data_IF_905004695276
#
_entry.id   IF_905004695276
#
_cell.length_a   1.000
_cell.length_b   1.000
_cell.length_c   1.000
_cell.angle_alpha   90.00
_cell.angle_beta   90.00
_cell.angle_gamma   90.00
#
_symmetry.space_group_name_H-M   'P 1'
#
loop_
_entity.id
_entity.type
_entity.pdbx_description
1 polymer ?
#
# COMPACT_ATOMS: atom_id res chain seq x y z
N UNK A 1 -25.63 -37.03 26.60
CA UNK A 1 -25.17 -35.43 28.05
C UNK A 1 -24.29 -34.95 27.77
N UNK A 2 -24.16 -33.76 27.62
CA UNK A 2 -23.08 -32.96 26.92
C UNK A 2 -21.87 -32.91 27.99
N UNK A 3 -20.41 -32.47 27.69
CA UNK A 3 -19.65 -31.68 28.54
C UNK A 3 -18.38 -31.74 27.79
N UNK A 4 -18.14 -31.15 27.04
CA UNK A 4 -17.33 -29.76 26.89
C UNK A 4 -15.61 -29.76 26.50
N UNK A 5 -15.40 -29.88 25.43
CA UNK A 5 -14.16 -29.29 24.68
C UNK A 5 -13.89 -27.88 25.62
N UNK A 6 -12.85 -27.93 26.70
CA UNK A 6 -12.80 -26.59 27.25
C UNK A 6 -11.91 -26.34 28.40
N UNK A 7 -10.52 -27.19 28.32
CA UNK A 7 -9.56 -26.29 29.48
C UNK A 7 -7.99 -26.75 29.16
N UNK A 8 -8.01 -25.68 27.99
CA UNK A 8 -6.49 -25.66 27.80
C UNK A 8 -6.17 -24.38 26.92
N UNK A 9 -6.16 -23.76 28.77
CA UNK A 9 -5.29 -22.44 28.58
C UNK A 9 -4.73 -22.69 30.07
N UNK A 10 -3.28 -23.14 29.66
CA UNK A 10 -2.22 -22.50 30.96
C UNK A 10 -3.12 -21.15 31.26
N UNK A 11 -2.51 -21.53 32.80
CA UNK A 11 -2.74 -20.21 34.01
C UNK A 11 -1.84 -19.44 33.54
N UNK A 12 -2.51 -17.98 33.34
CA UNK A 12 -1.40 -16.25 32.97
C UNK A 12 -2.06 -15.98 34.29
N UNK A 13 -0.59 -15.98 35.04
CA UNK A 13 -0.31 -15.59 35.85
C UNK A 13 -1.06 -14.04 35.99
N UNK A 14 -2.17 -14.08 37.13
CA UNK A 14 -2.81 -12.91 37.35
C UNK A 14 -1.81 -11.41 38.18
N UNK A 15 -1.26 -11.00 37.05
CA UNK A 15 -0.59 -9.74 37.64
C UNK A 15 -1.06 -8.86 38.65
N UNK A 16 -0.82 -8.81 39.56
CA UNK A 16 -1.87 -8.10 40.55
C UNK A 16 -1.47 -6.83 40.01
N UNK A 17 -2.77 -6.12 39.59
CA UNK A 17 -3.10 -4.72 39.05
C UNK A 17 -4.28 -3.78 40.45
N UNK A 18 -2.78 -3.79 41.46
CA UNK A 18 -3.38 -3.01 42.76
C UNK A 18 -2.48 -2.16 43.19
N UNK A 19 -1.49 -1.90 42.42
CA UNK A 19 0.02 -0.70 42.84
C UNK A 19 -1.06 0.38 42.65
N UNK A 20 -0.98 1.42 43.18
CA UNK A 20 -1.41 2.51 43.39
C UNK A 20 -0.08 3.26 42.82
N UNK A 21 0.43 3.80 41.22
CA UNK A 21 1.43 4.33 41.33
C UNK A 21 1.44 5.61 42.09
N UNK A 22 2.26 5.01 43.26
CA UNK A 22 2.76 6.64 44.39
C UNK A 22 3.79 6.54 43.42
N UNK A 23 4.26 8.12 42.64
CA UNK A 23 5.28 8.66 42.84
C UNK A 23 5.49 10.07 43.85
N UNK A 24 6.78 9.73 44.66
CA UNK A 24 6.99 10.67 45.47
C UNK A 24 7.38 12.35 44.98
N UNK A 25 6.35 13.47 45.30
CA UNK A 25 6.81 14.82 44.78
C UNK A 25 8.25 15.07 44.08
N UNK A 26 9.07 14.68 44.79
CA UNK A 26 10.41 14.95 44.77
C UNK A 26 11.00 14.27 43.32
N UNK A 27 9.80 12.96 42.96
CA UNK A 27 9.71 12.15 41.54
C UNK A 27 10.04 12.55 40.54
N UNK A 28 8.19 14.30 40.57
CA UNK A 28 7.95 14.26 39.10
C UNK A 28 9.20 15.61 39.27
N UNK A 29 10.04 16.29 40.05
CA UNK A 29 10.82 17.53 39.53
C UNK A 29 11.83 16.92 38.97
N UNK A 30 12.09 15.73 38.91
CA UNK A 30 13.10 15.03 38.56
C UNK A 30 13.14 15.04 36.99
N UNK A 31 12.08 15.05 36.24
CA UNK A 31 11.82 15.07 35.01
C UNK A 31 12.49 15.73 34.00
N UNK A 32 13.03 17.32 34.33
CA UNK A 32 13.77 18.32 34.12
C UNK A 32 15.14 18.06 34.07
N UNK A 33 15.81 16.91 34.95
CA UNK A 33 17.05 16.91 35.09
C UNK A 33 17.59 15.74 34.72
N UNK A 34 16.66 14.89 34.20
CA UNK A 34 16.84 13.05 33.57
C UNK A 34 16.28 12.21 34.37
N UNK A 35 15.92 11.22 33.94
CA UNK A 35 14.81 9.64 34.71
C UNK A 35 15.40 8.66 34.79
N UNK A 36 15.92 8.10 36.15
CA UNK A 36 16.44 6.77 36.09
C UNK A 36 15.78 5.39 35.77
N UNK A 37 16.51 4.10 35.31
CA UNK A 37 16.00 2.96 35.03
C UNK A 37 15.15 2.70 36.22
N UNK A 38 14.89 2.61 37.82
CA UNK A 38 14.21 2.82 37.92
C UNK A 38 12.23 3.11 38.20
N UNK A 39 12.43 4.48 37.57
CA UNK A 39 11.67 5.25 37.61
C UNK A 39 11.05 4.89 36.31
N UNK A 40 11.51 4.68 35.38
CA UNK A 40 11.45 4.41 33.70
C UNK A 40 10.29 3.03 33.99
N UNK A 41 11.23 1.96 34.75
CA UNK A 41 10.28 0.44 34.57
C UNK A 41 8.80 1.29 35.60
N UNK A 42 8.66 2.04 36.71
CA UNK A 42 7.14 1.90 37.17
C UNK A 42 6.16 3.13 36.04
N UNK A 43 7.31 4.12 35.31
CA UNK A 43 6.50 4.74 34.31
C UNK A 43 5.44 4.23 33.18
N UNK A 44 6.44 3.48 32.32
CA UNK A 44 6.16 2.63 31.55
C UNK A 44 6.11 1.21 32.00
N UNK A 45 5.52 0.64 32.90
CA UNK A 45 5.25 -0.64 33.89
C UNK A 45 6.20 -2.19 32.92
N UNK A 46 7.67 -1.81 32.49
CA UNK A 46 8.33 -2.61 32.00
C UNK A 46 9.28 -3.01 33.55
N UNK A 47 9.68 -4.69 33.05
CA UNK A 47 10.97 -5.08 33.43
C UNK A 47 12.27 -4.54 33.78
N UNK A 48 13.02 -4.46 34.45
CA UNK A 48 14.40 -3.97 34.42
C UNK A 48 15.38 -4.54 33.20
N UNK A 49 15.00 -5.64 32.90
CA UNK A 49 15.74 -6.14 31.64
C UNK A 49 15.16 -5.82 30.86
N UNK A 50 13.69 -5.53 30.20
CA UNK A 50 13.59 -5.09 29.03
C UNK A 50 13.96 -3.67 28.83
N UNK A 51 13.45 -2.69 29.98
CA UNK A 51 13.90 -1.24 29.71
C UNK A 51 15.46 -0.98 29.64
N UNK A 52 16.54 -1.87 29.97
CA UNK A 52 17.74 -2.22 29.65
C UNK A 52 17.78 -2.48 28.32
N UNK A 53 17.71 -3.45 28.20
CA UNK A 53 17.67 -3.47 26.30
C UNK A 53 16.99 -2.77 25.71
N UNK A 54 16.06 -2.23 25.90
CA UNK A 54 15.54 -0.91 24.88
C UNK A 54 16.10 -0.03 24.90
N UNK A 55 16.57 0.49 26.00
CA UNK A 55 17.75 1.78 26.19
C UNK A 55 19.42 1.66 25.55
N UNK A 56 19.68 0.53 25.47
CA UNK A 56 20.85 0.23 24.39
C UNK A 56 21.32 1.33 24.13
N UNK A 57 20.61 1.73 23.00
CA UNK A 57 20.92 2.97 22.67
C UNK A 57 21.36 4.47 22.22
N UNK A 58 20.20 4.06 23.56
CA UNK A 58 20.14 5.69 24.22
C UNK A 58 20.99 6.42 25.30
N UNK A 59 22.15 7.26 24.85
CA UNK A 59 22.89 8.20 25.55
C UNK A 59 22.33 8.81 26.92
N UNK A 60 22.60 8.34 28.03
CA UNK A 60 22.23 9.01 29.14
C UNK A 60 23.10 10.48 29.53
N UNK A 61 21.80 11.25 30.00
CA UNK A 61 22.45 12.84 29.60
C UNK A 61 22.91 12.85 31.14
N UNK A 62 23.54 12.17 31.76
CA UNK A 62 24.26 12.30 33.00
C UNK A 62 24.10 11.37 34.02
N UNK A 63 24.87 11.17 35.29
CA UNK A 63 25.19 10.07 36.38
C UNK A 63 24.13 11.08 37.59
N UNK A 64 23.61 10.36 38.18
CA UNK A 64 22.58 10.86 39.62
C UNK A 64 23.49 10.13 40.79
N UNK A 65 22.64 10.23 41.67
CA UNK A 65 23.46 10.19 43.09
C UNK A 65 23.74 8.85 42.89
N UNK A 66 25.04 7.78 43.36
CA UNK A 66 25.51 6.63 42.89
C UNK A 66 25.74 6.21 41.52
N UNK A 67 26.23 6.86 41.08
CA UNK A 67 26.36 6.49 39.61
C UNK A 67 25.42 5.85 38.83
N UNK A 68 24.11 6.50 39.18
CA UNK A 68 23.11 5.90 38.21
C UNK A 68 22.97 6.75 36.78
N UNK A 69 22.80 5.77 35.67
CA UNK A 69 22.65 6.69 34.66
C UNK A 69 21.32 7.21 34.85
N UNK A 70 21.28 8.81 34.25
CA UNK A 70 19.87 9.38 33.84
C UNK A 70 19.69 9.77 32.38
N UNK A 71 18.59 9.02 31.56
CA UNK A 71 17.97 9.40 30.36
C UNK A 71 17.52 10.36 30.92
N UNK A 72 17.37 11.38 29.80
CA UNK A 72 15.96 12.17 28.82
C UNK A 72 14.78 12.08 28.89
N UNK A 73 13.82 12.30 29.26
CA UNK A 73 12.42 11.49 29.23
C UNK A 73 12.09 11.08 27.63
N UNK A 74 11.73 12.04 27.16
CA UNK A 74 11.25 12.37 25.74
C UNK A 74 12.15 11.77 24.90
N UNK A 75 13.33 11.18 24.87
CA UNK A 75 14.14 10.22 24.30
C UNK A 75 14.11 8.88 24.56
N UNK A 76 14.30 8.55 26.24
CA UNK A 76 13.80 7.41 26.24
C UNK A 76 12.45 7.03 26.05
N UNK A 77 11.20 7.68 25.95
CA UNK A 77 9.82 7.26 25.55
C UNK A 77 9.96 6.52 24.59
N UNK A 78 10.76 7.38 23.19
CA UNK A 78 10.59 7.25 21.87
C UNK A 78 11.42 5.56 21.80
N UNK A 79 12.49 5.04 22.82
CA UNK A 79 12.85 3.71 22.36
C UNK A 79 11.90 2.60 22.99
N UNK A 80 11.64 3.37 24.43
CA UNK A 80 10.52 2.30 25.05
C UNK A 80 9.32 1.42 24.62
N UNK A 81 8.35 2.60 24.06
CA UNK A 81 7.03 2.88 23.47
C UNK A 81 7.44 2.24 21.87
N UNK A 82 7.03 1.22 21.43
CA UNK A 82 7.24 0.91 20.16
C UNK A 82 5.89 1.75 19.19
N UNK A 83 6.44 2.50 18.17
CA UNK A 83 5.62 3.67 17.94
C UNK A 83 4.38 2.98 17.21
N UNK A 84 3.26 3.38 17.69
CA UNK A 84 1.61 2.87 16.87
C UNK A 84 1.69 3.42 15.76
N UNK A 85 2.52 3.06 14.48
CA UNK A 85 2.37 3.42 13.29
C UNK A 85 1.46 2.20 12.56
N UNK A 86 0.07 2.47 11.87
CA UNK A 86 0.05 1.58 11.28
C UNK A 86 0.82 1.66 9.88
N UNK A 87 1.40 0.45 10.07
CA UNK A 87 2.22 0.04 8.74
C UNK A 87 1.75 0.11 7.24
N UNK A 88 0.67 0.11 7.64
CA UNK A 88 0.01 0.75 6.18
C UNK A 88 -0.68 1.62 5.70
N UNK A 89 -0.52 2.61 6.74
CA UNK A 89 -0.93 3.97 6.64
C UNK A 89 0.67 4.81 6.53
N UNK A 90 1.78 4.42 6.78
CA UNK A 90 3.35 4.56 6.11
C UNK A 90 3.37 3.85 4.88
N UNK A 91 2.86 2.68 4.48
CA UNK A 91 3.21 2.18 3.02
C UNK A 91 2.13 3.05 2.38
N UNK A 92 1.04 3.83 2.67
CA UNK A 92 0.66 4.47 1.52
C UNK A 92 1.14 5.81 0.91
N UNK A 93 1.44 6.24 2.01
CA UNK A 93 2.42 8.01 2.23
C UNK A 93 3.94 7.58 1.39
N UNK A 94 4.12 6.61 1.38
CA UNK A 94 5.88 6.39 1.54
C UNK A 94 5.96 6.11 -0.40
N UNK A 95 6.56 7.06 -0.75
CA UNK A 95 6.96 7.61 -2.00
C UNK A 95 8.11 6.32 -2.01
N UNK A 96 8.34 5.90 -3.52
CA UNK A 96 8.64 4.46 -4.11
C UNK A 96 10.45 5.16 -4.37
N UNK A 97 10.79 6.37 -3.94
CA UNK A 97 12.01 6.98 -3.85
C UNK A 97 12.78 7.08 -1.89
N UNK A 98 11.86 6.38 -1.18
CA UNK A 98 12.17 6.68 0.27
C UNK A 98 12.58 5.38 0.72
N UNK A 99 12.06 4.29 -0.19
CA UNK A 99 12.37 2.97 0.25
C UNK A 99 13.80 2.61 0.18
N UNK A 100 13.93 1.87 0.94
CA UNK A 100 15.68 1.55 1.13
C UNK A 100 15.82 0.51 -0.04
N UNK A 101 16.86 0.35 -1.06
CA UNK A 101 17.05 -0.26 -2.03
C UNK A 101 16.56 -1.66 -2.21
N UNK A 102 16.60 -2.25 -1.17
CA UNK A 102 16.12 -3.88 -1.27
C UNK A 102 14.89 -4.15 -1.38
N UNK A 103 13.91 -3.05 -0.68
CA UNK A 103 12.56 -2.81 -0.31
C UNK A 103 11.59 -1.89 -1.80
N UNK A 104 12.78 -1.92 -2.54
CA UNK A 104 12.14 -0.27 -3.62
C UNK A 104 12.16 -1.83 -4.88
N UNK A 105 12.92 -2.80 -4.76
CA UNK A 105 12.99 -3.83 -5.96
C UNK A 105 11.96 -4.95 -5.64
N UNK A 106 11.30 -5.04 -4.43
CA UNK A 106 10.36 -6.14 -4.05
C UNK A 106 8.97 -5.24 -4.25
N UNK A 107 9.14 -4.18 -4.15
CA UNK A 107 7.77 -3.35 -4.85
C UNK A 107 7.69 -3.17 -6.45
N UNK A 108 8.66 -2.94 -6.90
CA UNK A 108 8.52 -3.15 -8.51
C UNK A 108 8.50 -4.50 -9.01
N UNK A 109 8.43 -5.47 -8.56
CA UNK A 109 8.48 -7.03 -8.60
C UNK A 109 6.91 -7.30 -8.24
N UNK A 110 6.66 -6.40 -7.45
CA UNK A 110 4.96 -7.03 -6.92
C UNK A 110 4.01 -6.18 -8.21
N UNK A 111 4.31 -5.17 -8.29
CA UNK A 111 3.83 -3.99 -9.10
C UNK A 111 3.47 -5.00 -10.46
N UNK A 112 5.09 -5.31 -10.76
CA UNK A 112 4.69 -6.16 -12.52
C UNK A 112 3.94 -7.28 -12.18
N UNK A 113 4.11 -7.64 -11.48
CA UNK A 113 3.56 -9.00 -11.05
C UNK A 113 1.86 -8.81 -11.04
N UNK A 114 1.81 -7.67 -10.52
CA UNK A 114 0.14 -6.91 -10.52
C UNK A 114 -0.64 -6.55 -12.01
N UNK A 115 0.11 -6.27 -12.69
CA UNK A 115 -0.01 -6.14 -14.16
C UNK A 115 -0.06 -7.10 -14.91
N UNK A 116 0.95 -7.78 -15.23
CA UNK A 116 0.76 -8.96 -15.61
C UNK A 116 -0.63 -10.04 -15.42
N UNK A 117 -0.78 -10.29 -14.15
CA UNK A 117 -2.07 -10.58 -13.26
C UNK A 117 -3.35 -10.23 -14.16
N UNK A 118 -3.25 -8.74 -14.29
CA UNK A 118 -4.46 -8.02 -14.40
C UNK A 118 -4.78 -7.99 -16.16
N UNK A 119 -3.39 -8.14 -17.02
CA UNK A 119 -3.03 -8.30 -18.48
C UNK A 119 -3.78 -9.40 -18.84
N UNK A 120 -3.58 -10.93 -18.11
CA UNK A 120 -4.00 -11.72 -18.14
C UNK A 120 -5.56 -12.36 -17.94
N UNK A 121 -5.65 -11.25 -16.98
CA UNK A 121 -7.22 -11.55 -16.43
C UNK A 121 -8.03 -10.86 -17.38
N UNK A 122 -7.55 -10.11 -18.42
CA UNK A 122 -8.13 -9.42 -19.33
C UNK A 122 -8.80 -8.19 -19.19
N UNK A 123 -8.30 -7.70 -17.90
CA UNK A 123 -8.55 -5.88 -17.13
C UNK A 123 -7.41 -5.04 -17.52
N UNK A 124 -6.39 -5.60 -18.25
CA UNK A 124 -5.63 -4.36 -18.79
C UNK A 124 -5.19 -4.98 -20.47
N UNK A 125 -5.13 -4.05 -21.00
CA UNK A 125 -4.61 -4.46 -22.46
C UNK A 125 -4.04 -3.45 -22.67
N UNK A 126 -2.85 -4.21 -23.76
CA UNK A 126 -1.84 -3.16 -24.43
C UNK A 126 -2.45 -1.97 -25.30
N UNK A 127 -1.98 -0.78 -25.18
CA UNK A 127 -2.57 0.18 -26.31
C UNK A 127 -2.18 -0.47 -27.68
N UNK A 128 -1.24 -1.00 -27.93
CA UNK A 128 -0.70 -1.85 -29.60
C UNK A 128 -1.88 -2.69 -29.56
N UNK A 129 -1.60 -3.70 -29.02
CA UNK A 129 -3.18 -4.29 -29.24
C UNK A 129 -4.45 -4.21 -29.60
N UNK A 130 -4.74 -3.18 -29.04
CA UNK A 130 -5.69 -2.35 -29.10
C UNK A 130 -5.99 -1.62 -30.43
N UNK A 131 -5.13 -1.16 -30.48
CA UNK A 131 -4.91 -0.29 -32.02
C UNK A 131 -4.72 -1.24 -33.19
N UNK A 132 -4.17 -2.13 -32.96
CA UNK A 132 -4.01 -3.53 -34.02
C UNK A 132 -5.80 -4.20 -34.61
N UNK A 133 -6.23 -4.25 -33.70
CA UNK A 133 -7.50 -4.69 -33.59
C UNK A 133 -8.50 -4.33 -34.03
N UNK A 134 -8.52 -2.53 -33.69
CA UNK A 134 -9.02 -1.55 -34.09
C UNK A 134 -9.19 -1.26 -35.86
N UNK A 135 -7.70 -1.25 -36.17
CA UNK A 135 -7.26 -1.37 -37.31
C UNK A 135 -7.54 -2.25 -38.35
N UNK A 136 -7.61 -3.48 -37.98
CA UNK A 136 -7.92 -4.62 -38.83
C UNK A 136 -9.81 -4.73 -38.59
N UNK A 137 -10.11 -4.06 -37.86
CA UNK A 137 -11.71 -3.85 -37.81
C UNK A 137 -11.95 -3.06 -39.17
N UNK A 138 -11.49 -1.65 -38.88
CA UNK A 138 -11.74 -0.45 -39.58
C UNK A 138 -11.63 -0.96 -40.98
N UNK A 139 -10.31 -1.70 -41.43
CA UNK A 139 -10.14 -1.74 -42.55
C UNK A 139 -10.72 -3.17 -43.44
N UNK A 140 -11.37 -3.87 -42.38
CA UNK A 140 -12.40 -4.88 -42.57
C UNK A 140 -14.45 -4.17 -43.18
N UNK A 141 -13.97 -3.13 -42.56
CA UNK A 141 -15.48 -2.09 -42.57
C UNK A 141 -15.35 -1.34 -44.15
N UNK A 142 -14.08 -1.03 -44.19
CA UNK A 142 -13.89 -0.39 -45.15
C UNK A 142 -13.84 -1.00 -46.98
N UNK A 143 -13.54 -2.17 -46.81
CA UNK A 143 -13.06 -3.31 -47.88
C UNK A 143 -14.64 -3.84 -47.83
N UNK A 144 -15.56 -3.98 -47.04
CA UNK A 144 -16.82 -4.22 -47.43
C UNK A 144 -17.56 -2.96 -47.75
N UNK A 145 -17.67 -1.72 -47.62
CA UNK A 145 -18.28 -0.86 -47.56
C UNK A 145 -17.75 -0.11 -49.74
N UNK A 146 -16.65 -0.62 -49.95
CA UNK A 146 -16.53 -0.23 -51.04
C UNK A 146 -16.80 -1.32 -52.12
N UNK A 147 -17.34 -2.70 -52.13
CA UNK A 147 -18.60 -3.45 -53.00
C UNK A 147 -19.66 -3.66 -52.57
N UNK A 148 -20.29 -2.57 -52.16
CA UNK A 148 -21.58 -1.89 -51.91
C UNK A 148 -22.17 -2.07 -52.96
N UNK A 149 -21.63 -0.37 -53.75
CA UNK A 149 -22.32 -0.34 -55.31
C UNK A 149 -22.20 -1.16 -55.98
N UNK A 150 -20.97 -2.04 -56.09
CA UNK A 150 -21.33 -3.42 -57.44
C UNK A 150 -22.57 -4.33 -57.03
N UNK A 151 -22.41 -4.54 -55.65
CA UNK A 151 -23.54 -5.61 -55.16
C UNK A 151 -24.99 -4.76 -55.38
N UNK A 152 -25.27 -4.00 -54.85
CA UNK A 152 -26.72 -3.07 -55.27
C UNK A 152 -27.15 -3.06 -56.69
N UNK A 153 -25.96 -2.62 -57.33
CA UNK A 153 -26.32 -2.28 -58.68
C UNK A 153 -26.38 -3.79 -59.56
N UNK A 154 -26.09 -5.11 -58.70
CA UNK A 154 -26.12 -6.46 -59.70
C UNK A 154 -27.99 -7.20 -58.82
N UNK A 155 -28.46 -6.25 -57.74
CA UNK A 155 -29.43 -7.19 -57.05
C UNK A 155 -29.95 -6.04 -57.44
N UNK A 156 -30.62 -5.33 -57.91
CA UNK A 156 -31.59 -4.15 -57.82
C UNK A 156 -31.48 -3.13 -59.51
N UNK A 157 -29.90 -3.37 -60.44
CA UNK A 157 -30.33 -2.99 -61.62
C UNK A 157 -30.14 -1.36 -61.48
N UNK A 158 -28.95 -0.81 -61.39
CA UNK A 158 -29.02 0.96 -60.42
C UNK A 158 -28.76 0.91 -62.23
N UNK A 159 -29.29 2.55 -62.19
CA UNK A 159 -28.33 3.19 -63.54
C UNK A 159 -26.81 3.87 -63.14
N UNK A 160 -26.46 4.29 -64.56
CA UNK A 160 -24.96 4.67 -63.70
C UNK A 160 -24.57 5.77 -63.01
N UNK A 161 -26.03 6.90 -63.07
CA UNK A 161 -26.12 7.96 -61.86
C UNK A 161 -26.37 7.04 -60.83
N UNK A 162 -26.97 6.55 -60.63
CA UNK A 162 -27.27 6.33 -58.88
C UNK A 162 -26.28 5.78 -58.82
N UNK A 163 -25.41 4.63 -59.19
CA UNK A 163 -23.97 3.83 -59.15
C UNK A 163 -23.31 4.80 -58.66
N UNK A 164 -23.03 5.96 -59.29
CA UNK A 164 -21.60 7.09 -59.43
C UNK A 164 -22.65 8.23 -57.63
N UNK A 165 -23.47 8.26 -57.78
CA UNK A 165 -23.98 8.97 -56.34
C UNK A 165 -24.29 8.15 -55.13
N UNK A 166 -24.26 6.56 -55.13
CA UNK A 166 -23.96 5.79 -54.16
C UNK A 166 -22.19 5.29 -53.45
N UNK A 167 -21.63 5.59 -54.65
CA UNK A 167 -20.01 5.27 -54.71
C UNK A 167 -19.86 6.86 -53.94
N UNK A 168 -20.26 7.73 -53.92
CA UNK A 168 -19.87 9.26 -53.71
C UNK A 168 -20.09 9.09 -52.18
N UNK A 169 -21.39 8.93 -51.80
CA UNK A 169 -21.87 8.71 -50.53
C UNK A 169 -20.77 8.00 -49.79
N UNK A 170 -20.72 6.83 -50.32
CA UNK A 170 -19.91 5.74 -49.57
C UNK A 170 -18.37 5.82 -49.42
N UNK A 171 -17.81 7.08 -50.27
CA UNK A 171 -16.44 7.42 -50.14
C UNK A 171 -16.44 8.90 -49.22
N UNK A 172 -17.60 9.83 -48.80
CA UNK A 172 -17.71 10.78 -47.97
C UNK A 172 -17.62 10.11 -46.63
N UNK A 173 -18.36 8.60 -46.73
CA UNK A 173 -18.39 8.00 -45.13
C UNK A 173 -17.05 7.52 -44.60
N UNK A 174 -16.49 6.88 -45.75
CA UNK A 174 -14.93 6.19 -45.99
C UNK A 174 -13.74 7.11 -45.13
N UNK A 175 -14.10 8.64 -45.75
CA UNK A 175 -13.08 9.84 -45.50
C UNK A 175 -13.57 10.22 -43.65
N UNK A 176 -14.76 9.87 -43.35
CA UNK A 176 -15.12 10.68 -42.12
C UNK A 176 -14.27 9.91 -40.78
N UNK A 177 -14.46 8.94 -41.49
CA UNK A 177 -13.57 7.25 -40.70
C UNK A 177 -12.04 7.24 -40.25
N UNK A 178 -11.79 8.13 -41.18
CA UNK A 178 -10.16 8.62 -41.45
C UNK A 178 -9.52 9.31 -40.74
#
# INVERSE_FOLDING_TARGET
MRRDDDDLIGDVPANDIGETLSFRTADVHMIGGGVSIPWLMKAFRMGRATVEKKLVGCVPVGQGKHNTPLYDLPEAASYLVKPRVELNRMLKDLKPEDLPERLREGYWNSKLKQQRFEERAGNLWRTERVLATFSETLQEIRTKLMIVPDRVDREVGLTPEQVAALASVIDEVQDDIH
#
